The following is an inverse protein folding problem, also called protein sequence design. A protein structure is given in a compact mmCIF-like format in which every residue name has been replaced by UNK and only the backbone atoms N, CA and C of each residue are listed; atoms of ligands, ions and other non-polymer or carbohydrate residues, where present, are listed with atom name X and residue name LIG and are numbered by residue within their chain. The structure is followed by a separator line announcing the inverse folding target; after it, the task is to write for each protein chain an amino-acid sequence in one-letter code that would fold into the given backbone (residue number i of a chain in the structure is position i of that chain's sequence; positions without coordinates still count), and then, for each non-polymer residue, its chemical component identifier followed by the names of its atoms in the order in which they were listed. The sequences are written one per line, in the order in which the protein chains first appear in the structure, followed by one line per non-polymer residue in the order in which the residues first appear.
data_IF_640594236228
#
_entry.id   IF_640594236228
#
_cell.length_a   1.000
_cell.length_b   1.000
_cell.length_c   1.000
_cell.angle_alpha   90.00
_cell.angle_beta   90.00
_cell.angle_gamma   90.00
#
_symmetry.space_group_name_H-M   'P 1'
#
loop_
_entity.id
_entity.type
_entity.pdbx_description
1 polymer ?
#
# COMPACT_ATOMS: atom_id res chain seq x y z
N UNK A 1 -12.61 -22.36 35.58
CA UNK A 1 -12.26 -20.61 34.93
C UNK A 1 -11.57 -20.69 33.33
N UNK A 2 -12.68 -20.36 32.24
CA UNK A 2 -11.33 -20.15 30.93
C UNK A 2 -11.18 -18.59 31.19
N UNK A 3 -9.68 -19.40 30.66
CA UNK A 3 -8.84 -18.05 30.56
C UNK A 3 -9.49 -16.77 28.84
N UNK A 4 -9.50 -16.02 29.32
CA UNK A 4 -9.21 -15.23 27.73
C UNK A 4 -8.55 -15.54 26.51
N UNK A 5 -9.01 -15.93 25.49
CA UNK A 5 -8.36 -15.89 24.30
C UNK A 5 -7.39 -16.92 24.19
N UNK A 6 -7.65 -18.04 24.74
CA UNK A 6 -6.85 -19.68 24.48
C UNK A 6 -8.77 -20.16 24.59
N UNK A 7 -8.52 -21.11 23.31
CA UNK A 7 -9.91 -21.77 23.14
C UNK A 7 -9.50 -22.81 23.82
N UNK A 8 -10.63 -23.58 24.99
CA UNK A 8 -10.81 -24.45 26.04
C UNK A 8 -10.60 -25.71 25.23
N UNK A 9 -10.79 -26.13 24.02
CA UNK A 9 -10.85 -27.09 23.14
C UNK A 9 -9.21 -27.52 23.11
N UNK A 10 -8.33 -26.89 22.55
CA UNK A 10 -7.24 -26.97 22.06
C UNK A 10 -6.27 -26.20 22.51
N UNK A 11 -5.73 -25.77 23.30
CA UNK A 11 -5.31 -25.32 24.65
C UNK A 11 -4.35 -23.79 23.45
N UNK A 12 -4.77 -23.75 22.56
CA UNK A 12 -4.27 -22.53 21.37
C UNK A 12 -4.74 -21.46 21.36
N UNK A 13 -3.63 -20.38 21.06
CA UNK A 13 -4.54 -19.10 20.94
C UNK A 13 -5.49 -18.83 20.22
N UNK A 14 -6.82 -17.97 20.96
CA UNK A 14 -7.88 -17.61 19.74
C UNK A 14 -7.63 -16.90 18.83
N UNK A 15 -7.31 -17.04 18.15
CA UNK A 15 -7.48 -16.00 16.77
C UNK A 15 -8.56 -15.24 16.72
N UNK A 16 -8.50 -13.69 16.72
CA UNK A 16 -9.16 -12.65 16.83
C UNK A 16 -10.08 -13.06 14.89
N UNK A 17 -11.35 -12.46 14.44
CA UNK A 17 -11.89 -13.09 13.88
C UNK A 17 -11.39 -11.96 12.88
N UNK A 18 -10.58 -10.60 12.81
CA UNK A 18 -9.87 -10.08 12.52
C UNK A 18 -8.72 -10.38 11.81
N UNK A 19 -7.86 -11.54 12.40
CA UNK A 19 -6.36 -11.80 12.11
C UNK A 19 -6.77 -13.64 11.28
N UNK A 20 -7.96 -14.28 11.00
CA UNK A 20 -7.89 -15.18 10.28
C UNK A 20 -7.96 -14.46 8.86
N UNK A 21 -7.81 -15.37 7.90
CA UNK A 21 -7.45 -15.57 7.00
C UNK A 21 -9.04 -15.84 6.23
N UNK A 22 -9.72 -14.82 5.37
CA UNK A 22 -10.89 -15.19 4.84
C UNK A 22 -10.98 -16.07 3.78
N UNK A 23 -11.52 -17.32 3.88
CA UNK A 23 -11.82 -18.42 2.98
C UNK A 23 -12.40 -17.81 2.26
N UNK A 24 -13.39 -16.99 1.65
CA UNK A 24 -14.49 -16.49 0.89
C UNK A 24 -13.44 -15.08 0.25
N UNK A 25 -12.90 -15.26 -0.74
CA UNK A 25 -12.00 -14.28 -1.14
C UNK A 25 -12.25 -12.68 -2.14
N UNK A 26 -13.70 -12.33 -1.21
CA UNK A 26 -14.36 -11.32 -1.68
C UNK A 26 -14.06 -10.18 -0.07
N UNK A 27 -14.05 -10.21 0.76
CA UNK A 27 -13.20 -9.43 2.09
C UNK A 27 -12.56 -10.02 2.63
N UNK A 28 -11.14 -9.08 3.05
CA UNK A 28 -10.50 -9.14 4.16
C UNK A 28 -9.38 -9.68 4.12
N UNK A 29 -8.82 -10.21 2.95
CA UNK A 29 -7.51 -11.11 3.25
C UNK A 29 -6.31 -10.18 3.52
N UNK A 30 -6.53 -9.01 3.46
CA UNK A 30 -5.43 -8.13 3.88
C UNK A 30 -5.75 -7.39 4.81
N UNK A 31 -4.48 -6.98 5.09
CA UNK A 31 -5.03 -6.27 6.71
C UNK A 31 -4.99 -4.25 6.39
N UNK A 32 -5.59 -3.60 7.02
CA UNK A 32 -5.74 -1.86 6.91
C UNK A 32 -4.78 -1.37 6.14
N UNK A 33 -3.06 -1.99 6.72
CA UNK A 33 -2.31 -1.04 5.87
C UNK A 33 -2.31 -1.94 3.88
N UNK A 34 -2.89 -2.54 3.66
CA UNK A 34 -2.84 -3.16 2.34
C UNK A 34 -4.01 -2.03 1.36
N UNK A 35 -5.13 -2.34 2.25
CA UNK A 35 -6.70 -1.62 2.01
C UNK A 35 -6.40 -0.14 1.80
N UNK A 36 -5.53 0.42 2.69
CA UNK A 36 -5.51 1.96 2.32
C UNK A 36 -4.42 2.20 1.97
N UNK A 37 -2.81 1.48 1.55
CA UNK A 37 -2.64 1.56 0.24
C UNK A 37 -2.34 1.04 -1.30
N UNK A 38 -3.21 0.21 -1.09
CA UNK A 38 -3.28 -0.61 -2.15
C UNK A 38 -3.84 0.57 -4.13
N UNK A 39 -4.80 1.60 -3.22
CA UNK A 39 -4.81 2.60 -4.28
C UNK A 39 -4.37 3.30 -4.37
N UNK A 40 -2.80 3.81 -3.80
CA UNK A 40 -2.14 4.81 -3.48
C UNK A 40 -0.88 4.34 -4.59
N UNK A 41 -0.95 2.58 -4.27
CA UNK A 41 0.16 2.10 -5.11
C UNK A 41 -0.06 1.70 -6.32
N UNK A 42 -1.22 1.50 -6.97
CA UNK A 42 -1.97 1.61 -8.17
C UNK A 42 -1.59 2.51 -8.79
N UNK A 43 -1.82 4.12 -8.76
CA UNK A 43 -1.40 5.15 -9.15
C UNK A 43 -0.07 5.67 -9.11
N UNK A 44 0.71 4.88 -8.39
CA UNK A 44 2.29 5.51 -8.48
C UNK A 44 2.72 4.28 -9.42
N UNK A 45 1.84 3.05 -9.83
CA UNK A 45 2.37 2.12 -10.82
C UNK A 45 2.07 2.57 -12.48
N UNK A 46 0.99 3.72 -12.12
CA UNK A 46 0.36 3.88 -13.54
C UNK A 46 1.55 5.22 -13.85
N UNK A 47 1.76 6.00 -13.08
CA UNK A 47 2.66 7.17 -13.13
C UNK A 47 4.29 6.57 -13.88
N UNK A 48 4.71 5.60 -12.84
CA UNK A 48 6.15 5.18 -13.43
C UNK A 48 5.82 3.77 -14.64
N UNK A 49 4.39 3.34 -15.09
CA UNK A 49 4.76 2.63 -16.29
C UNK A 49 4.45 3.63 -17.52
N UNK A 50 3.75 4.75 -17.25
CA UNK A 50 3.77 6.09 -18.67
C UNK A 50 5.08 6.53 -18.40
N UNK A 51 5.92 6.89 -17.57
CA UNK A 51 7.44 7.16 -17.35
C UNK A 51 8.14 6.36 -17.93
N UNK A 52 8.29 4.87 -17.96
CA UNK A 52 8.81 4.19 -18.62
C UNK A 52 8.70 3.88 -19.98
N UNK A 53 7.39 4.05 -20.20
CA UNK A 53 6.50 4.03 -21.95
C UNK A 53 7.61 5.38 -22.74
N UNK A 54 7.44 6.13 -21.65
CA UNK A 54 7.93 7.35 -22.59
C UNK A 54 9.72 7.17 -22.77
N UNK A 55 10.33 7.15 -21.63
CA UNK A 55 12.01 6.43 -21.62
C UNK A 55 11.91 5.48 -22.40
N UNK A 56 11.22 4.08 -22.60
CA UNK A 56 11.86 3.25 -23.61
C UNK A 56 11.31 2.85 -25.42
N UNK A 57 10.96 4.41 -25.61
CA UNK A 57 10.26 4.65 -26.66
C UNK A 57 11.66 4.90 -27.76
N UNK A 58 12.36 4.68 -28.53
CA UNK A 58 13.33 4.25 -29.57
C UNK A 58 13.25 5.59 -30.51
N UNK A 59 12.05 5.62 -30.68
CA UNK A 59 11.77 7.41 -31.39
C UNK A 59 11.47 8.86 -30.34
N UNK A 60 12.03 8.74 -29.16
CA UNK A 60 11.77 9.62 -28.40
C UNK A 60 12.74 10.83 -28.85
N UNK A 61 12.15 12.28 -29.33
CA UNK A 61 13.02 13.80 -29.40
C UNK A 61 13.45 13.47 -27.97
N UNK A 62 14.70 13.25 -27.71
CA UNK A 62 14.99 13.81 -26.18
C UNK A 62 15.16 15.32 -26.19
N UNK A 63 15.33 15.90 -27.97
CA UNK A 63 15.48 17.16 -28.15
C UNK A 63 14.24 17.95 -27.95
N UNK A 64 13.02 17.60 -27.84
CA UNK A 64 12.30 18.09 -28.02
C UNK A 64 11.77 18.50 -26.24
N UNK A 65 11.50 20.11 -26.07
CA UNK A 65 11.30 20.55 -24.49
C UNK A 65 9.99 20.05 -24.39
N UNK A 66 8.76 20.57 -25.38
CA UNK A 66 7.74 19.56 -24.66
C UNK A 66 8.12 17.81 -24.29
N UNK A 67 8.83 17.59 -24.73
CA UNK A 67 8.95 15.60 -24.21
C UNK A 67 9.56 15.61 -23.20
N UNK A 68 10.59 16.63 -22.90
CA UNK A 68 11.51 16.74 -21.50
C UNK A 68 10.64 17.57 -20.55
N UNK A 69 9.59 17.94 -20.61
CA UNK A 69 9.07 18.93 -20.13
C UNK A 69 7.91 17.22 -19.36
N UNK A 70 7.34 16.97 -19.84
CA UNK A 70 6.27 16.08 -19.67
C UNK A 70 7.15 14.82 -18.76
N UNK A 71 8.35 14.33 -19.12
CA UNK A 71 9.15 13.40 -17.98
C UNK A 71 9.51 14.23 -17.11
N UNK A 72 9.99 15.34 -16.84
CA UNK A 72 10.05 16.23 -15.72
C UNK A 72 9.15 15.72 -14.65
N UNK A 73 7.92 16.51 -15.37
CA UNK A 73 6.50 16.73 -14.11
C UNK A 73 6.00 15.09 -13.76
N UNK A 74 6.24 13.42 -14.98
CA UNK A 74 5.81 12.66 -14.32
C UNK A 74 6.78 12.28 -13.41
N UNK A 75 8.33 12.32 -13.28
CA UNK A 75 9.38 11.97 -12.39
C UNK A 75 8.96 13.11 -11.31
N UNK A 76 8.66 14.01 -11.00
CA UNK A 76 8.25 15.01 -10.08
C UNK A 76 7.19 14.38 -9.58
N UNK A 77 6.04 14.50 -10.07
CA UNK A 77 4.96 13.25 -9.91
C UNK A 77 4.88 11.73 -9.19
N UNK A 78 5.81 11.31 -9.55
CA UNK A 78 6.57 9.93 -9.17
C UNK A 78 7.16 10.04 -7.86
N UNK A 79 7.93 11.07 -7.58
CA UNK A 79 8.49 10.99 -6.40
C UNK A 79 7.46 11.22 -5.47
N UNK A 80 6.74 12.33 -5.59
CA UNK A 80 5.38 12.71 -4.27
C UNK A 80 4.64 11.45 -4.21
N UNK A 81 4.20 10.98 -5.00
CA UNK A 81 3.46 9.80 -5.09
C UNK A 81 4.06 8.89 -4.05
N UNK A 82 5.10 8.69 -4.31
CA UNK A 82 6.14 7.55 -3.62
C UNK A 82 6.10 8.14 -2.33
N UNK A 83 6.29 9.17 -1.89
CA UNK A 83 6.47 9.95 -0.52
C UNK A 83 5.28 9.99 0.09
N UNK A 84 3.90 9.71 -0.47
CA UNK A 84 2.61 10.01 0.10
C UNK A 84 2.27 8.59 0.38
N UNK A 85 2.84 7.50 -0.30
CA UNK A 85 2.80 6.16 0.10
C UNK A 85 3.06 5.74 1.18
N UNK A 86 4.51 6.33 1.43
CA UNK A 86 5.53 6.21 2.29
C UNK A 86 4.65 6.70 4.16
N UNK A 87 4.17 8.05 3.71
CA UNK A 87 3.50 8.67 5.12
C UNK A 87 2.19 8.14 5.14
N UNK A 88 1.39 7.90 4.34
CA UNK A 88 0.06 6.84 4.53
C UNK A 88 0.65 5.48 5.30
N UNK A 89 1.81 4.97 4.81
CA UNK A 89 1.73 3.66 5.59
C UNK A 89 2.94 3.82 6.86
N UNK A 90 3.34 4.76 7.31
CA UNK A 90 3.85 5.12 8.63
C UNK A 90 2.36 5.67 9.58
N UNK A 91 1.72 6.70 8.84
CA UNK A 91 0.26 7.00 9.71
C UNK A 91 -0.70 6.02 10.12
N UNK A 92 -0.37 4.52 9.52
CA UNK A 92 -1.40 3.79 9.49
C UNK A 92 -0.62 2.73 10.58
N UNK A 93 0.76 2.74 10.82
CA UNK A 93 1.59 1.97 11.41
C UNK A 93 1.18 2.68 13.05
N UNK A 94 1.54 4.09 12.88
CA UNK A 94 1.42 4.70 14.10
C UNK A 94 -0.03 5.02 15.06
N UNK A 95 -0.97 4.74 13.89
CA UNK A 95 -2.06 4.88 14.46
C UNK A 95 -2.81 3.34 14.98
N UNK A 96 -2.30 2.29 14.79
CA UNK A 96 -1.98 1.10 15.37
C UNK A 96 -1.31 0.53 16.12
N UNK A 97 -0.18 1.34 16.53
CA UNK A 97 0.81 1.01 17.65
C UNK A 97 0.15 1.98 18.82
N UNK A 98 -0.95 2.77 18.05
CA UNK A 98 -1.46 3.50 19.66
C UNK A 98 -2.49 3.02 19.48
N UNK A 99 -3.18 2.86 18.87
CA UNK A 99 -4.30 1.43 19.31
C UNK A 99 -4.00 -0.04 20.51
N UNK A 100 -2.78 -0.31 19.79
CA UNK A 100 -2.54 -1.39 20.84
C UNK A 100 -1.49 -1.46 22.11
N UNK A 101 -0.94 -0.19 21.97
CA UNK A 101 -0.45 0.30 23.65
C UNK A 101 -1.17 0.92 24.51
N UNK A 102 -2.86 1.50 23.88
CA UNK A 102 -4.11 1.93 25.06
C UNK A 102 -4.96 0.81 25.28
N UNK A 103 -4.67 -0.81 24.61
CA UNK A 103 -5.54 -1.47 24.73
C UNK A 103 -4.99 -2.54 26.27
#
# INVERSE_FOLDING_TARGET
MATPGISNAEGNWDASALEQESTTATDNKWGMMYRSSAGISERTKTIADELKSMIDNPNLEVDNPRVLGKITALSGNYNMARQLQSNVMKSIKDAAQAIIRNV
#
